data_IF_292334283473
#
_entry.id   IF_292334283473
#
_cell.length_a   1.000
_cell.length_b   1.000
_cell.length_c   1.000
_cell.angle_alpha   90.00
_cell.angle_beta   90.00
_cell.angle_gamma   90.00
#
_symmetry.space_group_name_H-M   'P 1'
#
loop_
_entity.id
_entity.type
_entity.pdbx_description
1 polymer ?
#
# COMPACT_ATOMS: atom_id res chain seq x y z
N UNK A 1 3.65 18.06 10.16
CA UNK A 1 3.94 17.24 11.25
C UNK A 1 3.06 15.82 10.65
N UNK A 2 3.89 14.73 9.77
CA UNK A 2 2.71 13.94 8.87
C UNK A 2 2.29 13.17 10.28
N UNK A 3 1.11 12.75 10.40
CA UNK A 3 0.30 11.17 10.88
C UNK A 3 1.79 10.05 10.86
N UNK A 4 1.56 9.29 11.93
CA UNK A 4 2.24 8.28 11.90
C UNK A 4 1.57 7.19 11.00
N UNK A 5 2.12 6.99 10.27
CA UNK A 5 1.43 5.62 9.45
C UNK A 5 1.55 4.59 10.14
N UNK A 6 0.46 4.02 10.88
CA UNK A 6 0.07 2.88 11.85
C UNK A 6 0.32 1.70 10.52
N UNK A 7 1.20 0.57 10.98
CA UNK A 7 1.23 -0.44 9.76
C UNK A 7 -0.19 -1.24 10.20
N UNK A 8 -0.56 -1.34 8.80
CA UNK A 8 -1.80 -2.46 8.96
C UNK A 8 -1.51 -3.70 8.65
N UNK A 9 -1.63 -4.28 10.51
CA UNK A 9 -1.06 -6.01 10.68
C UNK A 9 -2.33 -6.70 10.05
N UNK A 10 -3.18 -6.07 9.66
CA UNK A 10 -4.53 -7.01 8.72
C UNK A 10 -4.73 -6.64 7.36
N UNK A 11 -4.13 -7.19 6.73
CA UNK A 11 -4.41 -6.85 4.87
C UNK A 11 -5.75 -6.99 4.16
N UNK A 12 -6.71 -7.84 5.18
CA UNK A 12 -7.72 -7.97 4.92
C UNK A 12 -8.65 -6.91 4.79
N UNK A 13 -7.92 -5.29 5.41
CA UNK A 13 -8.55 -3.80 5.19
C UNK A 13 -8.16 -2.92 4.27
N UNK A 14 -7.28 -4.02 3.36
CA UNK A 14 -6.84 -3.64 1.71
C UNK A 14 -7.86 -3.74 1.10
N UNK A 15 -8.64 -2.48 0.17
CA UNK A 15 -9.18 -2.77 -1.07
C UNK A 15 -8.52 -2.61 -2.45
N UNK A 16 -8.91 -3.39 -3.08
CA UNK A 16 -8.68 -3.37 -4.74
C UNK A 16 -8.29 -1.69 -4.97
N UNK A 17 -7.45 -1.47 -5.76
CA UNK A 17 -6.94 0.28 -5.97
C UNK A 17 -6.31 1.17 -4.54
N UNK A 18 -6.76 0.06 -3.43
CA UNK A 18 -5.96 1.47 -2.77
C UNK A 18 -4.20 1.82 -3.06
N UNK A 19 -3.66 2.57 -2.79
CA UNK A 19 -2.16 2.91 -2.82
C UNK A 19 -1.37 2.44 -1.47
N UNK A 20 -0.69 1.63 -1.94
CA UNK A 20 0.47 1.60 -0.79
C UNK A 20 1.98 1.34 -0.52
N UNK A 21 2.10 1.52 0.78
CA UNK A 21 4.01 1.17 0.86
C UNK A 21 4.25 0.28 1.21
N UNK A 22 4.97 -1.08 0.96
CA UNK A 22 5.39 -2.28 1.73
C UNK A 22 7.05 -2.03 2.20
N UNK A 23 7.10 -2.01 3.06
CA UNK A 23 8.56 -2.04 3.97
C UNK A 23 9.06 -3.14 4.70
N UNK A 24 10.08 -3.38 4.40
CA UNK A 24 10.84 -4.86 5.38
C UNK A 24 12.44 -4.15 6.42
N UNK A 25 12.50 -3.88 7.00
CA UNK A 25 13.36 -4.07 7.97
C UNK A 25 13.70 -2.11 8.20
N UNK A 26 12.82 -1.75 8.08
CA UNK A 26 12.28 0.08 8.12
C UNK A 26 12.03 0.43 6.71
N UNK A 27 12.59 0.05 5.68
CA UNK A 27 13.11 0.12 4.26
C UNK A 27 11.53 0.22 3.16
N UNK A 28 11.75 0.33 2.69
CA UNK A 28 10.27 0.34 1.10
C UNK A 28 11.17 0.20 0.53
N UNK A 29 11.02 -1.47 0.31
CA UNK A 29 10.89 -1.98 -0.93
C UNK A 29 9.96 -2.31 -1.91
N UNK A 30 8.71 -1.77 -2.08
CA UNK A 30 8.09 -1.95 -3.25
C UNK A 30 7.17 -0.67 -2.81
N UNK A 31 6.34 -0.02 -4.03
CA UNK A 31 4.96 0.79 -3.49
C UNK A 31 4.19 0.96 -4.77
N UNK A 32 3.04 1.08 -4.44
CA UNK A 32 1.90 0.61 -5.90
C UNK A 32 0.52 1.02 -4.98
N UNK A 33 -0.27 -0.31 -6.15
CA UNK A 33 -1.74 -0.59 -5.84
C UNK A 33 -1.86 -1.66 -5.87
N UNK A 34 -3.32 -1.46 -4.85
CA UNK A 34 -3.13 -2.84 -4.62
C UNK A 34 -4.14 -3.54 -6.01
N UNK A 35 -3.75 -4.53 -6.70
CA UNK A 35 -4.56 -5.38 -7.43
C UNK A 35 -5.89 -6.14 -6.90
N UNK A 36 -5.42 -7.32 -6.06
CA UNK A 36 -5.91 -8.10 -5.57
C UNK A 36 -5.54 -8.58 -4.22
N UNK A 37 -6.49 -9.09 -3.47
CA UNK A 37 -5.71 -10.08 -2.13
C UNK A 37 -6.42 -10.72 -1.84
N UNK A 38 -6.27 -11.96 -1.14
CA UNK A 38 -6.60 -12.94 -1.04
C UNK A 38 -7.54 -13.01 0.31
N UNK A 39 -8.70 -13.44 0.42
CA UNK A 39 -9.80 -13.13 1.38
C UNK A 39 -9.36 -13.41 2.61
N UNK A 40 -8.33 -14.12 3.21
CA UNK A 40 -7.95 -14.39 4.28
C UNK A 40 -6.72 -13.65 4.66
N UNK A 41 -6.39 -12.55 3.94
CA UNK A 41 -4.99 -11.51 3.74
C UNK A 41 -3.58 -12.18 3.94
N UNK A 42 -3.55 -13.48 3.37
CA UNK A 42 -2.27 -14.30 3.67
C UNK A 42 -1.40 -13.39 2.33
N UNK A 43 -2.06 -13.37 0.93
CA UNK A 43 -1.29 -12.69 -0.25
C UNK A 43 -1.52 -11.56 -0.88
N UNK A 44 -0.62 -10.91 -1.34
CA UNK A 44 -1.05 -9.51 -2.09
C UNK A 44 -0.71 -9.25 -3.06
N UNK A 45 -1.13 -9.43 -4.40
CA UNK A 45 -0.75 -8.73 -5.42
C UNK A 45 -0.72 -7.05 -5.58
N UNK A 46 0.59 -6.74 -5.99
CA UNK A 46 0.93 -5.20 -5.93
C UNK A 46 0.94 -4.66 -7.25
N UNK A 47 0.40 -3.81 -8.01
CA UNK A 47 0.68 -3.10 -9.42
C UNK A 47 1.42 -2.74 -8.64
N UNK A 48 3.04 -2.34 -9.10
CA UNK A 48 4.07 -1.48 -8.61
C UNK A 48 4.52 -0.35 -9.29
N UNK A 49 4.71 0.79 -8.72
CA UNK A 49 4.85 2.08 -9.31
C UNK A 49 6.26 1.81 -10.31
N UNK A 50 6.52 2.99 -11.12
CA UNK A 50 7.48 3.18 -12.21
C UNK A 50 7.56 2.13 -12.87
N UNK A 51 6.52 1.30 -13.40
CA UNK A 51 6.50 -0.16 -14.50
C UNK A 51 7.02 -1.02 -14.35
N UNK A 52 6.96 -1.15 -12.87
CA UNK A 52 7.92 -2.56 -12.59
C UNK A 52 7.03 -4.00 -12.67
N UNK A 53 5.66 -3.61 -13.09
CA UNK A 53 4.66 -4.49 -13.20
C UNK A 53 3.85 -5.05 -12.35
N UNK A 54 3.52 -5.88 -11.86
CA UNK A 54 2.99 -6.85 -10.91
C UNK A 54 3.40 -7.95 -10.02
N UNK A 55 3.74 -7.41 -8.74
CA UNK A 55 4.43 -8.61 -8.30
C UNK A 55 3.65 -9.25 -6.76
N UNK A 56 3.46 -10.05 -6.36
CA UNK A 56 3.09 -10.71 -5.00
C UNK A 56 3.81 -11.04 -4.02
N UNK A 57 3.15 -10.88 -2.62
CA UNK A 57 3.99 -10.79 -1.79
C UNK A 57 3.26 -11.49 -0.67
N UNK A 58 3.82 -12.21 0.53
CA UNK A 58 3.12 -12.81 1.23
C UNK A 58 3.56 -12.22 2.45
N UNK A 59 2.17 -12.63 3.25
CA UNK A 59 2.14 -11.59 4.79
C UNK A 59 3.54 -11.82 5.31
N UNK A 60 3.26 -13.44 5.51
CA UNK A 60 4.52 -14.23 6.91
C UNK A 60 5.92 -14.03 5.89
N UNK A 61 6.01 -12.98 5.09
CA UNK A 61 7.29 -12.42 4.95
C UNK A 61 7.76 -11.57 5.75
N UNK A 62 7.17 -10.83 6.47
CA UNK A 62 7.46 -10.11 7.54
C UNK A 62 7.02 -8.96 6.99
N UNK A 63 6.62 -8.33 5.81
CA UNK A 63 6.45 -6.87 5.39
C UNK A 63 5.16 -6.22 6.53
N UNK A 64 5.49 -4.34 6.22
CA UNK A 64 4.44 -3.79 7.24
C UNK A 64 4.16 -3.25 5.47
N UNK A 65 2.65 -3.43 5.94
CA UNK A 65 1.54 -2.53 4.63
C UNK A 65 1.43 -1.20 5.09
N UNK A 66 1.59 0.06 4.77
CA UNK A 66 1.10 1.53 5.08
C UNK A 66 -0.10 2.04 3.66
N UNK A 67 -1.54 2.44 4.04
CA UNK A 67 -2.11 2.99 3.10
C UNK A 67 -1.46 4.46 2.79
N UNK A 68 -1.11 4.71 1.58
CA UNK A 68 -0.44 6.38 1.41
C UNK A 68 -1.82 6.69 1.38
N UNK A 69 -2.18 7.91 2.63
CA UNK A 69 -3.30 8.79 2.66
C UNK A 69 -3.09 9.92 1.40
N UNK A 70 -4.03 10.12 0.57
CA UNK A 70 -3.64 10.89 -0.56
C UNK A 70 -4.43 12.46 0.31
N UNK A 71 -3.59 13.12 0.89
CA UNK A 71 -3.56 14.08 1.51
C UNK A 71 -4.59 15.19 0.08
N UNK A 72 -5.83 14.98 0.80
CA UNK A 72 -6.63 15.72 -0.51
C UNK A 72 -6.26 17.38 -0.79
N UNK A 73 -5.26 17.72 -1.45
CA UNK A 73 -4.82 19.10 -1.76
C UNK A 73 -6.23 19.65 -2.13
N UNK A 74 -6.75 20.47 -1.77
CA UNK A 74 -7.53 21.29 -2.31
C UNK A 74 -6.81 22.29 -3.43
N UNK A 75 -7.80 21.65 -4.50
CA UNK A 75 -7.27 22.58 -5.79
C UNK A 75 -8.17 23.59 -5.62
N UNK A 76 -7.54 24.93 -4.92
CA UNK A 76 -8.50 26.14 -4.86
C UNK A 76 -8.61 26.49 -6.72
N UNK A 77 -9.46 26.52 -7.58
CA UNK A 77 -9.75 26.78 -8.41
C UNK A 77 -10.51 28.17 -8.19
N UNK A 78 -9.51 28.81 -8.66
CA UNK A 78 -9.91 30.92 -8.53
C UNK A 78 -10.31 30.99 -10.07
N UNK A 79 -11.68 30.55 -10.94
CA UNK A 79 -11.88 31.64 -11.28
C UNK A 79 -12.03 33.11 -11.47
#
# INVERSE_FOLDING_TARGET
MTPPLEPTPNWTRLSRKDEIELHKDGKIVASGTVDMMALNGSLLWLLQDGGKGRALFLHDDGFFVFKRCRTRTRRNSRS
#
